data_IF_543304645643
#
_entry.id   IF_543304645643
#
_cell.length_a   1.000
_cell.length_b   1.000
_cell.length_c   1.000
_cell.angle_alpha   90.00
_cell.angle_beta   90.00
_cell.angle_gamma   90.00
#
_symmetry.space_group_name_H-M   'P 1'
#
loop_
_entity.id
_entity.type
_entity.pdbx_description
1 polymer ?
#
# COMPACT_ATOMS: atom_id res chain seq x y z
N UNK A 1 2.21 -5.06 28.57
CA UNK A 1 1.09 -5.10 28.52
C UNK A 1 0.05 -5.09 29.93
N UNK A 2 -0.06 -3.09 29.87
CA UNK A 2 -1.52 -2.67 30.97
C UNK A 2 -2.57 -2.40 30.21
N UNK A 3 -3.62 -3.72 30.81
CA UNK A 3 -5.11 -3.08 30.73
C UNK A 3 -5.69 -2.49 31.99
N UNK A 4 -6.76 -1.34 31.39
CA UNK A 4 -7.61 -0.47 31.95
C UNK A 4 -8.71 -0.53 31.51
N UNK A 5 -9.82 -0.75 32.64
CA UNK A 5 -11.42 -0.37 31.86
C UNK A 5 -11.75 0.86 32.16
N UNK A 6 -11.66 1.97 31.23
CA UNK A 6 -12.47 3.07 31.02
C UNK A 6 -13.83 2.78 30.70
N UNK A 7 -14.67 3.40 31.65
CA UNK A 7 -16.19 3.54 31.15
C UNK A 7 -16.94 2.27 30.55
N UNK A 8 -16.08 1.05 30.57
CA UNK A 8 -16.53 -0.08 30.34
C UNK A 8 -15.54 -0.87 28.94
N UNK A 9 -15.34 -0.04 28.55
CA UNK A 9 -14.08 -0.44 27.15
C UNK A 9 -13.07 -0.59 27.99
N UNK A 10 -12.69 -2.13 27.51
CA UNK A 10 -11.14 -2.37 27.39
C UNK A 10 -9.79 -1.57 26.63
N UNK A 11 -8.96 -0.98 27.73
CA UNK A 11 -7.42 -0.35 26.70
C UNK A 11 -6.45 -1.70 26.73
N UNK A 12 -6.05 -1.60 25.93
CA UNK A 12 -4.44 -2.27 25.85
C UNK A 12 -3.17 -1.68 25.52
N UNK A 13 -2.63 -1.64 26.51
CA UNK A 13 -1.46 -0.85 25.99
C UNK A 13 0.14 -1.40 26.17
N UNK A 14 0.73 -1.32 25.82
CA UNK A 14 2.15 -2.20 26.16
C UNK A 14 3.48 -1.34 25.66
N UNK A 15 3.77 -0.44 27.04
CA UNK A 15 4.90 0.13 27.21
C UNK A 15 6.40 0.16 27.07
N UNK A 16 6.74 -1.67 26.25
CA UNK A 16 7.91 -2.05 25.59
C UNK A 16 8.29 -1.25 24.56
N UNK A 17 7.33 -0.77 24.16
CA UNK A 17 7.73 -0.07 22.05
C UNK A 17 7.19 1.26 22.75
N UNK A 18 8.11 2.56 22.49
CA UNK A 18 7.76 3.61 21.95
C UNK A 18 7.09 4.10 20.78
N UNK A 19 6.94 3.60 19.84
CA UNK A 19 6.42 3.50 18.50
C UNK A 19 5.22 2.81 18.81
N UNK A 20 4.07 2.45 19.43
CA UNK A 20 3.41 1.58 19.29
C UNK A 20 2.58 2.76 20.19
N UNK A 21 1.27 2.72 19.58
CA UNK A 21 -0.13 3.84 19.60
C UNK A 21 -0.01 3.69 20.89
N UNK A 22 -1.26 4.66 21.50
CA UNK A 22 -2.14 4.29 22.82
C UNK A 22 -3.37 3.67 22.30
N UNK A 23 -3.69 2.22 23.24
CA UNK A 23 -4.32 1.52 23.27
C UNK A 23 -4.52 0.48 22.06
N UNK A 24 -3.63 0.16 21.80
CA UNK A 24 -2.54 -0.85 19.91
C UNK A 24 -1.64 -1.64 21.33
N UNK A 25 -1.61 -2.87 20.67
CA UNK A 25 -0.23 -3.78 20.63
C UNK A 25 0.82 -3.35 19.61
N UNK A 26 1.96 -3.88 20.06
CA UNK A 26 2.66 -4.31 18.93
C UNK A 26 2.14 -5.28 17.66
N UNK A 27 2.65 -5.41 16.49
CA UNK A 27 2.09 -6.39 15.23
C UNK A 27 2.44 -7.85 16.05
N UNK A 28 3.42 -8.17 16.31
CA UNK A 28 3.93 -9.45 16.86
C UNK A 28 2.94 -9.97 18.25
N UNK A 29 2.16 -8.87 18.91
CA UNK A 29 1.15 -9.38 19.52
C UNK A 29 -0.18 -9.60 19.33
N UNK A 30 -0.35 -9.01 18.47
CA UNK A 30 -1.59 -8.55 17.33
C UNK A 30 -2.01 -10.91 17.38
N UNK A 31 -2.18 -11.16 18.35
CA UNK A 31 -2.94 -12.70 18.02
C UNK A 31 -4.37 -12.86 18.26
N UNK A 32 -4.79 -13.68 17.88
CA UNK A 32 -6.20 -13.80 17.69
C UNK A 32 -6.83 -13.72 19.13
N UNK A 33 -6.66 -14.52 20.01
CA UNK A 33 -6.90 -14.12 21.85
C UNK A 33 -6.07 -13.70 22.60
N UNK A 34 -6.48 -13.03 23.24
CA UNK A 34 -5.66 -12.33 24.74
C UNK A 34 -6.38 -13.30 26.55
N UNK A 35 -5.20 -13.72 27.15
CA UNK A 35 -5.89 -14.17 28.44
C UNK A 35 -5.96 -12.99 29.25
N UNK A 36 -6.74 -12.68 30.13
CA UNK A 36 -6.66 -11.49 31.05
C UNK A 36 -7.04 -12.21 32.54
N UNK A 37 -6.03 -12.18 33.38
CA UNK A 37 -5.82 -13.12 34.04
C UNK A 37 -6.13 -12.35 35.41
N UNK A 38 -6.88 -12.34 36.17
CA UNK A 38 -7.27 -11.74 37.71
C UNK A 38 -7.63 -12.90 38.89
N UNK A 39 -7.80 -11.94 40.01
CA UNK A 39 -7.65 -12.70 40.93
C UNK A 39 -8.71 -14.02 41.17
N UNK A 40 -9.78 -13.88 40.77
CA UNK A 40 -11.27 -14.96 40.78
C UNK A 40 -11.70 -15.48 39.64
N UNK A 41 -10.94 -15.25 38.54
CA UNK A 41 -11.35 -15.46 36.99
C UNK A 41 -10.41 -15.03 35.48
N UNK A 42 -10.39 -15.90 34.54
CA UNK A 42 -9.72 -15.46 33.72
C UNK A 42 -10.85 -15.33 32.39
N UNK A 43 -10.30 -14.09 31.39
CA UNK A 43 -11.06 -14.27 30.46
C UNK A 43 -10.41 -13.70 29.32
N UNK A 44 -10.73 -14.49 28.08
CA UNK A 44 -10.53 -14.79 26.59
C UNK A 44 -11.15 -13.22 26.13
N UNK A 45 -10.08 -12.37 25.34
CA UNK A 45 -10.51 -11.26 25.09
C UNK A 45 -9.81 -11.14 23.57
N UNK A 46 -10.35 -10.37 22.63
CA UNK A 46 -9.86 -10.50 20.97
C UNK A 46 -9.15 -9.45 21.24
N UNK A 47 -7.66 -9.81 20.10
CA UNK A 47 -6.80 -9.12 20.11
C UNK A 47 -6.42 -8.48 18.66
N UNK A 48 -7.69 -8.93 17.94
CA UNK A 48 -8.10 -8.29 16.64
C UNK A 48 -7.83 -7.08 16.05
N UNK A 49 -7.01 -5.92 15.51
CA UNK A 49 -7.06 -4.68 15.22
C UNK A 49 -8.53 -4.89 14.59
N UNK A 50 -9.37 -3.53 15.36
CA UNK A 50 -10.12 -3.11 14.63
C UNK A 50 -10.73 -2.34 13.50
N UNK A 51 -9.48 -1.68 13.45
CA UNK A 51 -9.07 -0.61 11.95
C UNK A 51 -8.25 -1.19 10.90
N UNK A 52 -8.75 -1.20 9.90
CA UNK A 52 -7.31 -1.70 8.52
C UNK A 52 -5.88 -0.70 8.47
N UNK A 53 -5.16 -1.38 8.16
CA UNK A 53 -4.25 -0.78 7.97
C UNK A 53 -3.77 -0.39 6.91
N UNK A 54 -3.79 1.14 6.23
CA UNK A 54 -4.05 1.48 5.40
C UNK A 54 -2.31 1.78 5.05
N UNK A 55 -2.14 1.58 3.52
CA UNK A 55 -0.90 2.49 2.73
C UNK A 55 -1.44 3.42 1.83
N UNK A 56 -2.07 4.17 1.50
CA UNK A 56 -2.06 5.40 0.46
C UNK A 56 -1.04 6.12 -0.11
N UNK A 57 -1.10 5.85 -1.66
CA UNK A 57 0.28 6.56 -2.63
C UNK A 57 -0.76 7.45 -3.76
N UNK A 58 -0.39 8.66 -3.67
CA UNK A 58 -1.02 9.56 -4.52
C UNK A 58 0.57 9.82 -5.47
N UNK A 59 0.52 9.60 -7.06
CA UNK A 59 1.75 9.90 -7.63
C UNK A 59 1.21 10.37 -8.62
N UNK A 60 2.66 11.75 -9.29
CA UNK A 60 1.70 12.73 -9.71
C UNK A 60 3.13 12.78 -10.93
N UNK A 61 2.92 12.15 -12.54
CA UNK A 61 3.56 12.43 -13.32
C UNK A 61 3.92 13.52 -14.02
N UNK A 62 5.04 14.11 -14.73
CA UNK A 62 4.90 14.61 -15.49
C UNK A 62 5.97 14.61 -16.45
N UNK A 63 5.61 14.07 -17.89
CA UNK A 63 6.72 13.09 -18.50
C UNK A 63 7.27 14.24 -20.05
N UNK A 64 8.88 14.13 -20.18
CA UNK A 64 9.32 14.72 -20.57
C UNK A 64 9.82 13.60 -21.81
N UNK A 65 9.06 13.56 -23.18
CA UNK A 65 9.18 12.41 -24.15
C UNK A 65 10.94 12.65 -24.43
N UNK A 66 11.35 13.75 -24.67
CA UNK A 66 13.00 13.53 -25.26
C UNK A 66 13.83 13.49 -24.29
N UNK A 67 13.63 13.21 -23.00
CA UNK A 67 14.43 12.99 -22.16
C UNK A 67 14.08 11.45 -21.69
N UNK A 68 13.22 11.05 -22.54
CA UNK A 68 12.94 9.74 -21.68
C UNK A 68 12.85 9.34 -20.19
N UNK A 69 11.91 10.73 -19.70
CA UNK A 69 12.24 10.37 -18.38
C UNK A 69 10.59 11.45 -17.95
N UNK A 70 10.32 11.40 -16.54
CA UNK A 70 9.09 11.59 -15.92
C UNK A 70 9.75 12.37 -14.90
N UNK A 71 9.88 13.52 -14.14
CA UNK A 71 9.46 14.05 -12.94
C UNK A 71 8.23 13.24 -12.20
N UNK A 72 8.66 12.54 -11.01
CA UNK A 72 7.68 11.94 -10.55
C UNK A 72 7.64 12.41 -8.77
N UNK A 73 6.36 12.89 -8.72
CA UNK A 73 6.02 13.15 -7.21
C UNK A 73 5.13 11.88 -6.57
N UNK A 74 5.66 11.76 -5.62
CA UNK A 74 5.05 10.61 -4.38
C UNK A 74 4.68 10.79 -3.45
N UNK A 75 3.41 11.19 -3.07
CA UNK A 75 2.92 11.37 -1.29
C UNK A 75 2.75 10.11 -0.78
N UNK A 76 3.22 9.33 0.01
CA UNK A 76 2.74 8.47 0.59
C UNK A 76 2.25 8.55 2.72
N UNK A 77 0.80 7.68 2.14
CA UNK A 77 0.19 8.05 3.51
C UNK A 77 -0.17 6.65 4.26
N UNK A 78 0.80 6.67 5.58
CA UNK A 78 0.20 5.24 6.01
C UNK A 78 -0.64 4.74 7.24
N UNK A 79 -1.40 4.29 7.83
CA UNK A 79 -2.08 4.14 9.40
C UNK A 79 -1.46 3.09 10.26
N UNK A 80 -2.21 2.65 11.38
CA UNK A 80 -2.45 1.48 12.17
C UNK A 80 -1.05 0.50 12.11
N UNK A 81 -1.32 -0.70 11.94
CA UNK A 81 -0.01 -1.40 11.17
C UNK A 81 1.20 -1.07 10.55
N UNK A 82 0.93 -0.54 9.41
CA UNK A 82 1.86 -0.08 8.46
C UNK A 82 2.85 1.33 8.92
N UNK A 83 1.54 2.05 9.45
CA UNK A 83 2.52 3.46 10.32
C UNK A 83 3.25 2.81 11.25
N UNK A 84 2.91 1.95 12.07
CA UNK A 84 3.90 1.88 12.92
C UNK A 84 5.08 1.06 12.87
N UNK A 85 5.04 0.05 11.35
CA UNK A 85 6.00 -0.61 10.52
C UNK A 85 7.06 0.68 10.11
N UNK A 86 6.55 1.05 9.16
CA UNK A 86 7.54 2.11 8.60
C UNK A 86 7.84 2.95 10.12
N UNK A 87 7.39 3.62 11.01
CA UNK A 87 8.22 4.09 11.84
C UNK A 87 9.10 3.46 12.51
N UNK A 88 9.11 2.37 13.06
CA UNK A 88 10.48 1.49 13.81
C UNK A 88 11.46 1.15 12.69
N UNK A 89 11.25 0.71 11.50
CA UNK A 89 11.91 0.99 10.17
C UNK A 89 13.33 2.10 10.04
N UNK A 90 12.42 3.56 10.04
CA UNK A 90 12.84 4.32 9.04
C UNK A 90 12.72 5.81 9.35
N UNK A 91 11.97 5.92 10.64
CA UNK A 91 11.16 6.82 11.76
C UNK A 91 11.56 8.19 10.43
N UNK A 92 12.43 8.99 11.22
CA UNK A 92 12.70 10.08 10.29
C UNK A 92 14.61 9.96 9.02
N UNK A 93 14.79 8.76 9.15
CA UNK A 93 15.89 8.17 8.24
C UNK A 93 15.79 8.79 6.53
N UNK A 94 16.13 9.52 6.27
CA UNK A 94 15.58 10.08 5.05
C UNK A 94 16.77 9.14 3.80
N UNK A 95 18.10 7.97 4.64
CA UNK A 95 18.86 7.77 3.81
C UNK A 95 18.11 6.62 3.10
N UNK A 96 17.95 5.91 4.44
CA UNK A 96 17.14 4.39 4.09
C UNK A 96 16.11 4.32 3.59
N UNK A 97 15.13 5.73 3.82
CA UNK A 97 14.09 5.86 2.84
C UNK A 97 14.29 6.11 1.08
N UNK A 98 15.20 6.92 0.84
CA UNK A 98 15.74 7.26 -0.12
C UNK A 98 16.04 5.57 -0.98
N UNK A 99 16.84 5.12 -0.31
CA UNK A 99 17.32 3.70 -0.84
C UNK A 99 15.81 2.79 -0.99
N UNK A 100 15.62 2.69 -0.31
CA UNK A 100 13.89 1.89 -0.41
C UNK A 100 13.21 2.79 -1.99
N UNK A 101 12.84 3.51 -1.98
CA UNK A 101 12.29 4.45 -3.16
C UNK A 101 13.02 4.38 -4.18
N UNK A 102 14.52 4.29 -4.27
CA UNK A 102 14.82 4.04 -5.63
C UNK A 102 14.95 2.34 -6.10
N UNK A 103 14.54 1.10 -5.34
CA UNK A 103 13.91 0.20 -5.77
C UNK A 103 12.56 0.20 -6.20
N UNK A 104 11.80 1.08 -6.35
CA UNK A 104 10.62 1.40 -6.53
C UNK A 104 10.40 1.90 -8.01
N UNK A 105 11.57 2.30 -8.58
CA UNK A 105 11.98 2.67 -10.03
C UNK A 105 12.14 4.22 -10.29
N UNK A 106 12.71 4.97 -8.97
CA UNK A 106 13.41 5.91 -9.34
C UNK A 106 14.47 5.87 -9.24
N UNK A 107 15.51 6.61 -10.72
CA UNK A 107 16.35 6.49 -10.73
C UNK A 107 17.37 7.64 -10.02
N UNK A 108 16.35 9.13 -9.87
CA UNK A 108 17.02 9.91 -8.83
C UNK A 108 16.45 10.43 -7.89
N UNK A 109 16.49 10.58 -6.69
CA UNK A 109 15.32 11.48 -5.71
C UNK A 109 16.14 12.72 -5.63
N UNK A 110 15.23 13.95 -5.64
CA UNK A 110 15.56 15.13 -5.43
C UNK A 110 15.05 15.59 -3.65
N UNK A 111 14.23 15.33 -3.74
CA UNK A 111 13.46 15.56 -2.06
C UNK A 111 12.64 14.65 -1.77
N UNK A 112 13.21 13.92 -0.52
CA UNK A 112 12.77 13.46 0.30
C UNK A 112 11.92 13.94 1.75
N UNK A 113 11.17 13.79 2.32
CA UNK A 113 10.35 14.79 3.73
C UNK A 113 9.62 13.38 4.23
N UNK A 114 9.62 13.44 5.41
CA UNK A 114 9.07 12.32 6.21
C UNK A 114 8.00 13.43 7.37
N UNK A 115 6.78 13.29 7.61
CA UNK A 115 6.15 14.03 8.29
C UNK A 115 5.40 12.79 9.74
N UNK A 116 5.15 13.25 10.89
CA UNK A 116 4.15 12.53 11.89
C UNK A 116 4.89 11.19 12.36
N UNK A 117 6.41 11.44 12.60
CA UNK A 117 7.34 10.17 12.35
C UNK A 117 7.15 10.21 13.97
N UNK A 118 7.05 11.00 14.95
CA UNK A 118 6.99 11.35 16.30
C UNK A 118 5.58 11.22 17.01
N UNK A 119 4.52 11.30 15.92
CA UNK A 119 2.72 10.89 15.98
C UNK A 119 2.58 9.62 16.03
N UNK A 120 2.26 8.66 16.91
CA UNK A 120 2.17 7.35 16.82
C UNK A 120 0.82 7.15 16.59
N UNK A 121 -0.29 7.57 17.41
CA UNK A 121 -1.86 8.01 16.94
C UNK A 121 -1.95 8.11 15.57
N UNK A 122 -0.85 8.63 14.87
CA UNK A 122 -1.45 9.76 13.47
C UNK A 122 -1.22 9.04 12.58
N UNK A 123 -1.18 9.48 11.11
CA UNK A 123 -1.06 8.70 10.62
C UNK A 123 0.71 8.74 9.97
N UNK A 124 1.80 8.09 9.50
CA UNK A 124 3.04 8.56 8.74
C UNK A 124 2.82 8.66 7.51
N UNK A 125 3.82 9.88 7.31
CA UNK A 125 3.93 10.72 5.61
C UNK A 125 4.92 10.85 5.29
N UNK A 126 5.51 9.79 3.70
CA UNK A 126 6.48 10.46 3.17
C UNK A 126 6.50 10.79 2.14
N UNK A 127 6.72 11.89 1.74
CA UNK A 127 6.91 12.65 0.62
C UNK A 127 7.83 12.86 -0.03
N UNK A 128 7.56 12.26 -1.88
CA UNK A 128 9.13 12.15 -2.75
C UNK A 128 8.74 12.88 -3.90
N UNK A 129 10.33 13.36 -4.06
CA UNK A 129 10.30 13.97 -5.39
C UNK A 129 11.54 13.58 -6.49
N UNK A 130 11.03 12.68 -7.65
CA UNK A 130 12.82 12.33 -7.96
C UNK A 130 11.98 12.38 -9.79
N UNK A 131 13.04 11.70 -9.98
CA UNK A 131 12.97 11.08 -11.53
C UNK A 131 12.78 9.72 -12.10
N UNK A 132 11.96 9.31 -12.59
CA UNK A 132 11.79 7.63 -13.22
C UNK A 132 12.42 7.76 -14.78
N UNK A 133 12.78 6.62 -15.24
CA UNK A 133 12.95 6.21 -16.36
C UNK A 133 12.10 5.76 -17.24
N UNK A 134 11.52 6.07 -18.34
CA UNK A 134 10.62 6.43 -19.22
C UNK A 134 11.02 5.54 -20.38
N UNK A 135 10.27 3.88 -20.58
CA UNK A 135 10.85 3.22 -22.19
C UNK A 135 9.84 3.97 -23.36
N UNK A 136 10.57 4.18 -24.20
CA UNK A 136 10.04 4.87 -25.50
C UNK A 136 10.53 3.74 -26.43
N UNK A 137 9.56 3.49 -27.39
CA UNK A 137 9.54 2.52 -28.71
C UNK A 137 8.88 3.42 -29.61
N UNK A 138 9.87 3.78 -30.76
CA UNK A 138 9.50 4.46 -31.33
C UNK A 138 8.43 5.95 -31.40
N UNK A 139 7.29 6.11 -31.59
CA UNK A 139 6.45 6.72 -31.32
C UNK A 139 5.63 6.95 -29.59
N UNK A 140 5.79 5.41 -29.49
CA UNK A 140 5.65 5.04 -28.47
C UNK A 140 6.09 5.40 -26.88
N UNK A 141 5.14 5.61 -26.00
CA UNK A 141 6.11 5.94 -24.15
C UNK A 141 4.91 5.11 -23.48
N UNK A 142 5.90 4.13 -22.80
CA UNK A 142 5.08 3.07 -22.28
C UNK A 142 5.72 3.40 -20.32
N UNK A 143 4.60 3.46 -19.88
CA UNK A 143 4.51 4.18 -18.44
C UNK A 143 3.63 2.91 -17.27
N UNK A 144 4.77 2.37 -16.32
CA UNK A 144 3.48 1.68 -15.33
C UNK A 144 3.17 3.05 -14.29
N UNK A 145 1.68 2.90 -14.01
CA UNK A 145 1.29 4.37 -13.63
C UNK A 145 0.87 3.80 -11.74
N UNK A 146 1.81 2.75 -11.39
CA UNK A 146 1.69 2.93 -10.06
C UNK A 146 3.24 2.52 -9.50
N UNK A 147 4.05 3.17 -10.45
CA UNK A 147 5.53 2.71 -10.55
C UNK A 147 5.83 1.17 -9.83
N UNK A 148 6.91 0.66 -9.23
CA UNK A 148 7.36 -0.84 -8.77
C UNK A 148 6.26 -0.92 -7.53
N UNK A 149 5.87 -0.12 -6.85
CA UNK A 149 4.81 -0.61 -5.64
C UNK A 149 4.26 -1.65 -5.45
N UNK A 150 3.06 -2.16 -6.78
CA UNK A 150 2.47 -3.22 -6.41
C UNK A 150 3.49 -4.55 -6.90
N UNK A 151 2.61 -5.57 -6.09
CA UNK A 151 3.64 -6.88 -6.03
C UNK A 151 3.89 -7.47 -7.44
N UNK A 152 4.92 -8.22 -8.16
CA UNK A 152 4.96 -8.39 -8.97
C UNK A 152 5.34 -9.89 -9.36
N UNK A 153 4.94 -10.35 -8.38
CA UNK A 153 5.07 -12.45 -7.84
C UNK A 153 4.16 -12.25 -6.96
N UNK A 154 3.62 -14.24 -7.28
CA UNK A 154 2.67 -14.88 -6.20
C UNK A 154 3.37 -15.02 -5.17
N UNK A 155 3.34 -14.39 -4.26
CA UNK A 155 4.14 -14.70 -2.63
C UNK A 155 3.07 -16.13 -2.35
N UNK A 156 2.36 -16.60 -2.81
CA UNK A 156 1.92 -18.05 -2.33
C UNK A 156 2.42 -19.38 -3.02
N UNK A 157 3.54 -19.81 -3.00
CA UNK A 157 4.36 -20.32 -3.21
C UNK A 157 4.03 -22.17 -3.34
N UNK A 158 3.00 -22.21 -2.38
CA UNK A 158 2.65 -23.93 -1.53
C UNK A 158 1.67 -23.91 -2.29
N UNK A 159 1.21 -25.63 -3.08
CA UNK A 159 -0.34 -25.89 -3.58
C UNK A 159 -1.57 -25.77 -3.05
N UNK A 160 -1.17 -26.18 -1.14
CA UNK A 160 -1.64 -26.51 -0.63
C UNK A 160 -1.17 -25.71 1.05
N UNK A 161 -2.51 -25.24 1.52
CA UNK A 161 -1.75 -25.17 3.14
C UNK A 161 -2.83 -25.78 4.52
N UNK A 162 -2.17 -26.22 4.96
CA UNK A 162 -3.03 -26.79 6.79
C UNK A 162 -2.68 -25.51 7.35
N UNK A 163 -2.52 -24.56 7.37
CA UNK A 163 -2.96 -23.80 8.04
C UNK A 163 -3.74 -22.36 7.85
N UNK A 164 -4.26 -21.56 8.13
CA UNK A 164 -4.86 -20.38 7.81
C UNK A 164 -3.62 -19.27 7.74
N UNK A 165 -3.89 -18.39 6.63
CA UNK A 165 -2.99 -17.47 6.66
C UNK A 165 -3.41 -16.08 7.49
N UNK A 166 -2.06 -15.21 8.01
CA UNK A 166 -2.54 -14.22 8.86
C UNK A 166 -1.57 -13.14 8.36
N UNK A 167 -2.25 -12.08 7.61
CA UNK A 167 -2.39 -10.78 7.94
C UNK A 167 -1.78 -9.93 8.88
N UNK A 168 -2.07 -10.27 10.03
CA UNK A 168 -1.92 -9.15 11.46
C UNK A 168 -2.94 -8.48 11.38
N UNK A 169 -3.45 -7.91 10.27
CA UNK A 169 -4.90 -7.21 10.58
C UNK A 169 -5.01 -6.85 9.03
N UNK A 170 -6.49 -6.51 8.76
CA UNK A 170 -6.97 -6.34 7.45
C UNK A 170 -6.25 -5.03 7.03
N UNK A 171 -5.85 -5.14 5.45
CA UNK A 171 -4.73 -4.24 5.05
C UNK A 171 -5.53 -3.74 3.90
N UNK A 172 -5.11 -2.84 3.36
CA UNK A 172 -6.00 -1.60 2.33
C UNK A 172 -4.66 -0.84 1.47
N UNK A 173 -4.39 -1.05 0.51
CA UNK A 173 -3.38 -0.67 -1.03
C UNK A 173 -4.07 0.08 -1.27
N UNK A 174 -4.01 1.71 -1.34
CA UNK A 174 -4.45 2.69 -2.29
C UNK A 174 -3.42 3.35 -3.27
N UNK A 175 -3.87 3.30 -4.67
CA UNK A 175 -2.98 4.19 -5.16
C UNK A 175 -3.91 5.39 -6.24
N UNK A 176 -3.45 6.25 -6.45
CA UNK A 176 -4.11 7.53 -7.26
C UNK A 176 -2.95 7.74 -8.09
N UNK A 177 -3.00 7.72 -9.46
CA UNK A 177 -2.13 8.38 -10.45
C UNK A 177 -2.69 9.20 -11.13
N UNK A 178 -1.80 10.16 -10.83
CA UNK A 178 -2.07 11.44 -12.18
C UNK A 178 -1.22 11.62 -13.24
N UNK A 179 -1.42 11.12 -14.18
CA UNK A 179 -0.80 11.50 -15.51
C UNK A 179 -1.11 12.50 -16.47
N UNK A 180 -0.08 13.51 -16.38
CA UNK A 180 -0.35 14.51 -17.67
C UNK A 180 0.33 14.11 -18.49
N UNK A 181 -0.28 14.37 -19.69
CA UNK A 181 -0.53 13.82 -21.21
C UNK A 181 0.21 14.81 -21.69
N UNK A 182 1.25 14.31 -22.21
CA UNK A 182 2.47 15.25 -23.26
C UNK A 182 1.65 15.81 -24.46
N UNK A 183 2.17 17.04 -24.36
CA UNK A 183 1.52 17.85 -25.26
C UNK A 183 2.22 16.87 -26.51
N UNK A 184 1.11 16.70 -27.95
CA UNK A 184 1.33 16.14 -29.00
C UNK A 184 1.07 14.39 -28.48
N UNK A 185 0.48 14.10 -27.47
CA UNK A 185 0.41 12.72 -27.71
C UNK A 185 -1.32 12.26 -27.33
N UNK A 186 -1.44 11.02 -27.15
CA UNK A 186 -2.75 10.84 -26.73
C UNK A 186 -2.34 8.93 -26.20
N UNK A 187 -3.70 9.19 -25.39
CA UNK A 187 -4.05 7.35 -25.02
C UNK A 187 -3.78 6.27 -25.77
N UNK A 188 -2.99 5.69 -26.12
CA UNK A 188 -3.12 4.73 -27.07
C UNK A 188 -3.93 3.02 -26.58
N UNK A 189 -3.22 3.35 -25.26
CA UNK A 189 -3.62 2.09 -24.38
C UNK A 189 -3.75 2.27 -22.75
N UNK A 190 -5.02 2.01 -22.17
CA UNK A 190 -4.88 1.71 -20.90
C UNK A 190 -5.65 0.89 -20.33
N UNK A 191 -5.31 0.22 -19.16
CA UNK A 191 -5.97 -0.76 -18.42
C UNK A 191 -7.30 -0.68 -18.37
N UNK A 192 -7.83 -2.11 -18.88
CA UNK A 192 -9.83 -1.81 -18.47
C UNK A 192 -10.19 -1.99 -16.94
N UNK A 193 -11.29 -1.71 -16.76
CA UNK A 193 -11.59 -1.35 -15.07
C UNK A 193 -11.89 -2.54 -14.86
N UNK A 194 -11.44 -3.04 -13.85
CA UNK A 194 -11.48 -4.32 -12.93
C UNK A 194 -12.27 -3.61 -11.26
N UNK A 195 -13.50 -4.65 -11.08
CA UNK A 195 -13.79 -4.54 -9.69
C UNK A 195 -14.56 -6.18 -9.54
N UNK A 196 -13.55 -6.50 -8.46
CA UNK A 196 -14.05 -7.35 -7.58
C UNK A 196 -14.27 -6.79 -6.17
N UNK A 197 -15.47 -7.50 -5.70
CA UNK A 197 -16.17 -7.49 -4.20
C UNK A 197 -16.80 -7.90 -3.75
N UNK A 198 -16.08 -8.59 -2.91
CA UNK A 198 -16.88 -9.63 -2.02
C UNK A 198 -16.56 -9.76 -0.35
N UNK A 199 -17.04 -10.93 0.46
CA UNK A 199 -16.96 -10.80 1.85
C UNK A 199 -14.84 -11.03 2.58
N UNK A 200 -14.42 -11.36 0.98
CA UNK A 200 -13.07 -11.84 1.52
C UNK A 200 -11.67 -10.48 1.39
N UNK A 201 -12.46 -9.88 -0.17
CA UNK A 201 -11.55 -9.00 -0.70
C UNK A 201 -12.24 -7.36 -1.00
N UNK A 202 -11.60 -6.59 -1.51
CA UNK A 202 -12.09 -5.16 -2.58
C UNK A 202 -10.70 -5.25 -3.76
N UNK A 203 -10.89 -5.68 -4.85
CA UNK A 203 -9.95 -5.62 -5.61
C UNK A 203 -10.71 -4.36 -6.67
N UNK A 204 -10.25 -2.95 -6.89
CA UNK A 204 -10.63 -1.91 -7.97
C UNK A 204 -9.21 -1.69 -8.53
N UNK A 205 -9.66 -1.67 -10.01
CA UNK A 205 -8.63 -0.33 -10.87
C UNK A 205 -9.51 -0.08 -11.62
N UNK A 206 -9.26 1.29 -11.94
CA UNK A 206 -9.97 1.84 -12.55
C UNK A 206 -8.81 3.44 -13.82
N UNK A 207 -9.39 4.00 -14.85
CA UNK A 207 -8.71 4.55 -15.48
C UNK A 207 -9.69 5.54 -16.16
N UNK A 208 -9.67 6.78 -15.77
CA UNK A 208 -10.20 8.12 -16.21
C UNK A 208 -9.47 9.15 -16.81
N UNK A 209 -9.45 9.28 -18.09
CA UNK A 209 -9.04 10.40 -19.25
C UNK A 209 -10.14 11.53 -18.90
N UNK A 210 -9.39 12.74 -18.04
CA UNK A 210 -9.99 14.01 -18.22
C UNK A 210 -8.99 15.51 -18.69
N UNK A 211 -9.30 15.63 -19.66
CA UNK A 211 -8.98 17.17 -20.23
C UNK A 211 -7.34 16.33 -20.98
N UNK A 212 -6.14 17.02 -19.95
CA UNK A 212 -4.95 17.13 -20.23
C UNK A 212 -4.14 15.84 -19.17
N UNK A 213 -4.95 14.97 -18.23
CA UNK A 213 -4.61 13.84 -17.49
C UNK A 213 -5.40 12.88 -17.54
N UNK A 214 -4.63 11.95 -17.08
CA UNK A 214 -4.84 10.80 -17.06
C UNK A 214 -5.09 10.12 -15.82
N UNK A 215 -6.19 9.82 -14.97
CA UNK A 215 -6.08 9.17 -13.68
C UNK A 215 -6.16 7.94 -13.74
N UNK A 216 -5.68 7.71 -12.83
CA UNK A 216 -5.61 5.88 -12.51
C UNK A 216 -5.59 5.77 -11.03
N UNK A 217 -7.01 4.89 -10.34
CA UNK A 217 -7.37 4.69 -8.87
C UNK A 217 -7.13 3.07 -9.19
N UNK A 218 -6.48 2.91 -7.95
CA UNK A 218 -6.78 1.55 -7.88
C UNK A 218 -6.15 1.22 -6.32
N UNK A 219 -7.32 -0.09 -5.88
CA UNK A 219 -7.40 -0.30 -4.79
C UNK A 219 -7.17 -2.01 -4.57
N UNK A 220 -6.81 -1.83 -3.49
CA UNK A 220 -6.71 -3.82 -2.83
C UNK A 220 -6.95 -3.53 -1.46
N UNK A 221 -7.86 -4.16 -1.09
CA UNK A 221 -8.11 -4.52 0.68
C UNK A 221 -8.74 -5.63 0.84
N UNK A 222 -7.71 -6.81 1.09
CA UNK A 222 -8.14 -7.56 2.26
C UNK A 222 -8.68 -7.39 3.54
N UNK A 223 -10.19 -7.51 3.53
CA UNK A 223 -10.94 -7.23 4.71
C UNK A 223 -10.65 -8.30 5.80
N UNK A 224 -10.24 -9.28 6.27
CA UNK A 224 -9.68 -10.24 7.16
C UNK A 224 -8.32 -10.31 8.03
N UNK A 225 -8.02 -10.36 8.70
CA UNK A 225 -6.74 -10.19 9.48
C UNK A 225 -6.19 -11.59 9.37
N UNK A 226 -7.18 -12.88 8.87
CA UNK A 226 -6.65 -13.98 9.01
C UNK A 226 -7.89 -15.00 8.47
N UNK A 227 -7.42 -15.51 7.37
CA UNK A 227 -7.69 -16.55 6.24
C UNK A 227 -7.77 -18.40 6.31
N UNK A 228 -8.88 -18.37 6.48
CA UNK A 228 -8.93 -20.21 6.91
C UNK A 228 -8.43 -20.69 5.42
N UNK A 229 -7.51 -22.03 5.97
CA UNK A 229 -6.88 -22.67 4.64
C UNK A 229 -7.91 -22.90 3.48
N UNK A 230 -9.29 -23.10 3.80
CA UNK A 230 -10.38 -23.26 3.02
C UNK A 230 -10.10 -21.70 1.60
N UNK A 231 -10.04 -21.02 2.06
CA UNK A 231 -9.82 -19.61 1.18
C UNK A 231 -8.54 -19.23 0.37
N UNK A 232 -7.20 -20.38 0.93
CA UNK A 232 -6.31 -20.49 0.03
C UNK A 232 -5.98 -20.18 -1.25
N UNK A 233 -6.98 -20.69 -1.99
CA UNK A 233 -6.93 -21.06 -3.43
C UNK A 233 -7.89 -19.79 -4.08
N UNK A 234 -8.67 -19.26 -3.38
CA UNK A 234 -8.98 -17.89 -3.47
C UNK A 234 -7.94 -16.92 -3.54
N UNK A 235 -7.33 -16.26 -2.48
CA UNK A 235 -6.09 -15.66 -2.14
C UNK A 235 -5.16 -16.06 -3.27
N UNK A 236 -4.87 -16.88 -3.86
CA UNK A 236 -3.98 -17.39 -4.53
C UNK A 236 -4.23 -16.87 -5.78
N UNK A 237 -5.66 -17.01 -6.71
CA UNK A 237 -6.65 -16.03 -7.47
C UNK A 237 -6.21 -14.86 -7.52
N UNK A 238 -6.76 -14.22 -6.53
CA UNK A 238 -7.10 -12.39 -6.07
C UNK A 238 -5.15 -12.32 -6.68
N UNK A 239 -3.98 -12.94 -5.86
CA UNK A 239 -3.04 -11.83 -6.26
C UNK A 239 -2.66 -12.34 -7.52
N UNK A 240 -2.76 -13.22 -8.25
CA UNK A 240 -2.82 -13.33 -9.85
C UNK A 240 -3.28 -12.42 -10.51
N UNK A 241 -4.42 -12.01 -10.30
CA UNK A 241 -5.47 -11.18 -10.54
C UNK A 241 -4.67 -9.54 -10.51
N UNK A 242 -4.08 -9.44 -9.28
CA UNK A 242 -3.36 -8.29 -8.90
C UNK A 242 -1.94 -7.94 -8.94
N UNK A 243 -1.00 -9.12 -9.89
CA UNK A 243 0.42 -9.32 -10.06
C UNK A 243 -0.17 -8.58 -11.94
N UNK A 244 -1.11 -9.63 -12.48
CA UNK A 244 -1.90 -8.85 -13.70
C UNK A 244 -2.33 -8.00 -14.26
N UNK A 245 -2.73 -7.19 -13.06
CA UNK A 245 -3.65 -6.08 -13.22
C UNK A 245 -3.28 -4.84 -13.04
N UNK A 246 -2.49 -5.02 -11.41
CA UNK A 246 -1.77 -3.46 -11.01
C UNK A 246 -0.10 -3.49 -11.88
N UNK A 247 0.15 -4.35 -12.36
CA UNK A 247 1.46 -3.98 -13.95
C UNK A 247 1.19 -3.93 -15.16
N UNK A 248 0.16 -3.83 -15.41
CA UNK A 248 -0.07 -2.87 -16.78
C UNK A 248 -0.05 -2.39 -16.57
N UNK A 249 0.66 -1.72 -18.45
CA UNK A 249 1.88 -0.15 -18.38
C UNK A 249 0.51 0.51 -19.44
N UNK A 250 0.45 1.90 -19.46
CA UNK A 250 -0.13 2.44 -19.75
C UNK A 250 0.68 3.12 -21.34
N UNK A 251 0.01 3.01 -22.32
CA UNK A 251 1.04 3.10 -23.86
C UNK A 251 0.28 5.04 -24.29
N UNK A 252 1.10 5.64 -23.89
CA UNK A 252 0.89 6.97 -24.88
C UNK A 252 1.50 7.03 -26.34
N UNK A 253 0.96 7.56 -27.19
CA UNK A 253 1.50 7.71 -29.04
C UNK A 253 1.62 8.58 -29.50
N UNK A 254 2.36 9.26 -30.11
CA UNK A 254 2.78 10.74 -30.77
C UNK A 254 1.86 10.56 -31.91
N UNK A 255 0.88 12.27 -32.04
CA UNK A 255 0.06 12.14 -33.00
C UNK A 255 1.11 12.85 -34.21
N UNK A 256 0.48 11.81 -34.93
CA UNK A 256 1.44 11.71 -36.21
C UNK A 256 0.80 13.42 -37.02
N UNK A 257 1.85 14.07 -37.24
CA UNK A 257 1.54 15.59 -38.11
C UNK A 257 1.47 15.24 -39.32
#
# INVERSE_FOLDING_TARGET
>A
ILLTLSDGKLLISDATDPNVPFDRLPYWCLNEKGLIIRKKDALWVDLQSPLPSENSRIITYKIYPNAQEAEVTCLNHTTEVEAYFLRDQYHDDTTSLKEAFLEKGFVKINRIKTSHYDDTGGPYVVAIKGTIKIEQLEDLLLISPLLKFPVSSLPFTQKVRTYPIDFITSQIEKYTSQIIIPQGYFVEFKPEDLKISNELVDIEYSTLAKDTILEVNAVIHFKKAIYPESDYAKLQFYYKKIVEKFNEQIIFKQNKT
#
